data_IF_455460964822
#
_entry.id   IF_455460964822
#
_cell.length_a   1.000
_cell.length_b   1.000
_cell.length_c   1.000
_cell.angle_alpha   90.00
_cell.angle_beta   90.00
_cell.angle_gamma   90.00
#
_symmetry.space_group_name_H-M   'P 1'
#
loop_
_entity.id
_entity.type
_entity.pdbx_description
1 polymer ?
#
# COMPACT_ATOMS: atom_id res chain seq x y z
N UNK A 1 -40.30 -35.98 -33.95
CA UNK A 1 -39.30 -35.02 -33.39
C UNK A 1 -38.86 -35.11 -32.45
N UNK A 2 -37.77 -34.94 -32.20
CA UNK A 2 -36.98 -35.14 -30.60
C UNK A 2 -37.39 -34.05 -30.05
N UNK A 3 -38.42 -33.79 -29.41
CA UNK A 3 -38.96 -32.41 -28.10
C UNK A 3 -37.94 -32.92 -27.47
N UNK A 4 -36.74 -31.83 -27.46
CA UNK A 4 -36.07 -31.46 -26.31
C UNK A 4 -36.97 -30.86 -25.19
N UNK A 5 -36.27 -31.39 -23.97
CA UNK A 5 -37.30 -31.27 -22.73
C UNK A 5 -36.88 -29.75 -22.43
N UNK A 6 -37.53 -29.03 -22.02
CA UNK A 6 -37.26 -27.44 -21.96
C UNK A 6 -36.60 -26.87 -20.97
N UNK A 7 -36.60 -28.35 -19.62
CA UNK A 7 -35.39 -27.93 -18.82
C UNK A 7 -34.09 -28.07 -18.87
N UNK A 8 -33.43 -28.49 -19.78
CA UNK A 8 -32.62 -28.69 -20.29
C UNK A 8 -31.86 -27.24 -20.45
N UNK A 9 -32.95 -26.69 -21.71
CA UNK A 9 -32.45 -25.02 -21.85
C UNK A 9 -31.96 -24.14 -20.97
N UNK A 10 -33.19 -24.61 -20.24
CA UNK A 10 -33.75 -23.41 -18.86
C UNK A 10 -32.20 -23.65 -17.74
N UNK A 11 -31.88 -25.02 -17.76
CA UNK A 11 -29.99 -25.19 -17.04
C UNK A 11 -29.29 -24.61 -17.50
N UNK A 12 -28.86 -24.56 -19.05
CA UNK A 12 -27.64 -24.36 -19.62
C UNK A 12 -27.66 -22.70 -19.12
N UNK A 13 -28.77 -21.80 -19.26
CA UNK A 13 -28.74 -20.58 -19.33
C UNK A 13 -28.58 -20.04 -18.15
N UNK A 14 -29.23 -20.53 -17.09
CA UNK A 14 -28.61 -20.67 -15.39
C UNK A 14 -27.14 -21.00 -15.66
N UNK A 15 -26.05 -21.65 -15.88
CA UNK A 15 -25.01 -21.79 -15.77
C UNK A 15 -24.34 -20.82 -16.25
N UNK A 16 -24.82 -20.56 -17.35
CA UNK A 16 -23.78 -19.21 -18.22
C UNK A 16 -24.14 -18.22 -18.02
N UNK A 17 -25.22 -17.48 -17.30
CA UNK A 17 -25.34 -16.52 -15.82
C UNK A 17 -24.83 -16.88 -14.74
N UNK A 18 -24.52 -17.84 -14.15
CA UNK A 18 -23.71 -17.85 -12.92
C UNK A 18 -22.24 -17.54 -13.42
N UNK A 19 -21.68 -18.14 -14.58
CA UNK A 19 -20.36 -17.63 -14.80
C UNK A 19 -20.11 -16.62 -15.38
N UNK A 20 -21.04 -16.06 -15.71
CA UNK A 20 -20.81 -14.22 -16.11
C UNK A 20 -20.91 -13.43 -15.16
N UNK A 21 -21.52 -13.48 -13.96
CA UNK A 21 -21.10 -13.07 -12.97
C UNK A 21 -20.25 -13.73 -11.50
N UNK A 22 -20.01 -14.33 -12.07
CA UNK A 22 -18.74 -14.94 -11.28
C UNK A 22 -17.33 -14.46 -11.65
N UNK A 23 -16.72 -13.88 -13.01
CA UNK A 23 -16.45 -13.30 -13.78
C UNK A 23 -16.68 -11.85 -13.53
N UNK A 24 -17.41 -11.58 -13.46
CA UNK A 24 -17.46 -10.32 -13.59
C UNK A 24 -17.06 -9.53 -11.98
N UNK A 25 -17.49 -10.55 -11.12
CA UNK A 25 -17.29 -9.98 -9.37
C UNK A 25 -15.52 -10.26 -9.18
N UNK A 26 -14.99 -11.64 -9.86
CA UNK A 26 -13.44 -11.78 -9.99
C UNK A 26 -12.99 -10.16 -10.51
N UNK A 27 -13.60 -9.53 -11.84
CA UNK A 27 -12.84 -8.27 -12.33
C UNK A 27 -13.10 -7.26 -11.79
N UNK A 28 -14.33 -7.04 -10.74
CA UNK A 28 -14.23 -6.12 -9.86
C UNK A 28 -13.44 -5.84 -8.31
N UNK A 29 -13.29 -6.99 -8.16
CA UNK A 29 -12.55 -7.45 -6.87
C UNK A 29 -10.99 -7.23 -6.71
N UNK A 30 -10.18 -7.58 -7.98
CA UNK A 30 -9.35 -7.51 -8.79
C UNK A 30 -9.01 -5.77 -8.60
N UNK A 31 -9.87 -4.91 -9.40
CA UNK A 31 -10.08 -3.73 -9.64
C UNK A 31 -10.01 -3.20 -7.86
N UNK A 32 -10.78 -4.01 -7.27
CA UNK A 32 -10.91 -2.91 -5.83
C UNK A 32 -9.78 -3.09 -4.90
N UNK A 33 -9.12 -4.52 -5.16
CA UNK A 33 -7.45 -4.78 -4.74
C UNK A 33 -6.37 -3.86 -5.13
N UNK A 34 -6.70 -3.23 -6.21
CA UNK A 34 -5.13 -2.40 -7.13
C UNK A 34 -4.77 -1.71 -6.16
N UNK A 35 -4.84 -0.74 -5.19
CA UNK A 35 -4.22 0.29 -4.11
C UNK A 35 -3.29 -0.96 -3.01
N UNK A 36 -4.11 -1.41 -2.60
CA UNK A 36 -3.59 -2.64 -1.89
C UNK A 36 -2.20 -3.50 -2.35
N UNK A 37 -2.55 -4.36 -3.88
CA UNK A 37 -1.71 -4.96 -3.97
C UNK A 37 -0.40 -3.98 -4.78
N UNK A 38 -0.66 -2.76 -5.41
CA UNK A 38 0.96 -1.88 -5.45
C UNK A 38 0.95 -1.24 -4.03
N UNK A 39 0.41 -1.19 -3.00
CA UNK A 39 1.19 -1.12 -1.82
C UNK A 39 2.51 -1.85 -1.48
N UNK A 40 1.66 -3.53 -1.57
CA UNK A 40 2.63 -4.45 -1.32
C UNK A 40 3.84 -4.73 -2.01
N UNK A 41 3.30 -4.51 -3.33
CA UNK A 41 4.11 -4.84 -4.39
C UNK A 41 5.62 -3.85 -4.80
N UNK A 42 5.34 -2.69 -4.02
CA UNK A 42 6.01 -1.15 -3.86
C UNK A 42 7.02 -1.45 -2.66
N UNK A 43 6.45 -2.43 -1.63
CA UNK A 43 7.00 -2.39 -0.82
C UNK A 43 6.46 -1.38 0.73
N UNK A 44 5.43 -0.66 0.55
CA UNK A 44 5.56 0.72 0.89
C UNK A 44 5.58 0.96 2.53
N UNK A 45 6.48 2.02 3.08
CA UNK A 45 6.57 2.12 4.45
C UNK A 45 4.77 1.69 5.20
N UNK A 46 3.81 2.41 4.35
CA UNK A 46 2.76 2.72 5.58
C UNK A 46 1.87 1.45 4.72
N UNK A 47 2.46 0.79 4.31
CA UNK A 47 1.24 -0.60 3.38
C UNK A 47 0.20 -0.76 4.27
N UNK A 48 0.38 -1.27 5.33
CA UNK A 48 -0.97 -2.17 6.44
C UNK A 48 -1.60 -0.51 6.57
N UNK A 49 -1.64 0.20 6.45
CA UNK A 49 -2.65 2.08 7.04
C UNK A 49 -3.19 1.97 5.09
N UNK A 50 -2.31 1.40 4.16
CA UNK A 50 -3.16 1.99 3.18
C UNK A 50 -4.12 0.43 2.53
N UNK A 51 -3.80 -0.33 2.87
CA UNK A 51 -4.73 -1.97 3.00
C UNK A 51 -5.61 -2.00 3.99
N UNK A 52 -5.41 -1.12 5.32
CA UNK A 52 -6.78 -0.98 6.17
C UNK A 52 -8.35 0.55 5.94
N UNK A 53 -7.33 1.34 4.93
CA UNK A 53 -7.81 2.14 4.17
C UNK A 53 -8.85 1.94 2.84
N UNK A 54 -7.90 0.97 2.18
CA UNK A 54 -8.90 0.20 1.14
C UNK A 54 -10.21 -0.69 1.85
N UNK A 55 -9.63 -1.31 2.93
CA UNK A 55 -10.58 -2.31 3.29
C UNK A 55 -11.39 -2.00 4.22
N UNK A 56 -11.65 -1.06 4.80
CA UNK A 56 -12.79 0.15 5.90
C UNK A 56 -13.33 1.06 4.84
N UNK A 57 -12.40 1.96 4.10
CA UNK A 57 -12.99 3.13 3.96
C UNK A 57 -13.59 3.03 2.35
N UNK A 58 -13.17 1.75 1.76
CA UNK A 58 -13.80 1.21 -0.02
C UNK A 58 -15.08 0.82 0.55
N UNK A 59 -15.29 -0.07 1.34
CA UNK A 59 -16.44 -0.40 1.72
C UNK A 59 -17.34 -0.05 2.62
N UNK A 60 -17.19 1.07 3.33
CA UNK A 60 -18.17 1.91 4.45
C UNK A 60 -18.43 2.89 3.20
N UNK A 61 -17.58 4.07 2.27
CA UNK A 61 -17.97 4.59 1.77
C UNK A 61 -17.41 5.39 0.76
N UNK A 62 -16.74 3.84 -0.31
CA UNK A 62 -16.25 4.08 -1.47
C UNK A 62 -14.68 5.26 -2.00
N UNK A 63 -15.14 6.52 -1.19
CA UNK A 63 -14.04 7.07 -0.83
C UNK A 63 -13.20 7.19 -0.31
N UNK A 64 -12.45 5.89 0.86
CA UNK A 64 -11.14 5.25 1.12
C UNK A 64 -10.57 4.53 -0.24
N UNK A 65 -11.18 4.21 -1.33
CA UNK A 65 -10.49 3.60 -2.12
C UNK A 65 -9.89 4.48 -3.14
N UNK A 66 -10.22 5.99 -3.39
CA UNK A 66 -9.57 6.75 -3.99
C UNK A 66 -8.37 7.18 -3.29
N UNK A 67 -8.41 7.48 -1.80
CA UNK A 67 -7.30 8.29 -0.88
C UNK A 67 -6.71 7.15 -1.05
N UNK A 68 -7.01 5.71 -0.66
CA UNK A 68 -5.86 4.61 -0.56
C UNK A 68 -5.35 4.50 -2.19
N UNK A 69 -5.66 4.60 -3.22
CA UNK A 69 -5.13 4.84 -4.58
C UNK A 69 -4.10 5.61 -4.48
N UNK A 70 -4.43 7.29 -3.83
CA UNK A 70 -3.36 8.41 -4.20
C UNK A 70 -2.33 8.09 -3.18
N UNK A 71 -2.66 7.44 -1.92
CA UNK A 71 -1.78 7.13 -0.81
C UNK A 71 -0.96 6.02 -0.97
N UNK A 72 -0.62 5.29 -2.08
CA UNK A 72 -0.20 3.85 -2.35
C UNK A 72 1.41 4.92 -3.55
N UNK A 73 1.11 5.55 -4.08
CA UNK A 73 2.13 6.41 -4.98
C UNK A 73 3.01 7.81 -3.84
N UNK A 74 2.25 8.39 -3.19
CA UNK A 74 2.73 8.84 -2.15
C UNK A 74 4.15 8.65 -1.18
N UNK A 75 5.36 8.74 -1.48
CA UNK A 75 6.67 8.26 -0.92
C UNK A 75 6.48 9.36 0.34
N UNK A 76 7.19 8.60 1.44
CA UNK A 76 7.65 8.90 2.78
C UNK A 76 9.08 9.69 2.34
N UNK A 77 8.70 11.11 1.81
CA UNK A 77 10.28 12.17 1.59
C UNK A 77 10.47 11.89 3.45
N UNK A 78 9.57 11.98 4.30
CA UNK A 78 10.29 12.25 5.65
C UNK A 78 11.38 11.64 6.46
N UNK A 79 11.63 10.32 5.52
CA UNK A 79 12.71 9.94 6.72
C UNK A 79 14.02 10.21 5.92
N UNK A 80 14.12 11.10 5.21
CA UNK A 80 15.31 12.03 4.96
C UNK A 80 15.81 13.13 5.90
N UNK A 81 14.38 13.73 5.96
CA UNK A 81 14.42 15.05 6.40
C UNK A 81 14.81 14.94 8.06
N UNK A 82 13.89 13.60 9.46
CA UNK A 82 13.98 13.74 10.68
C UNK A 82 15.97 12.97 10.33
N UNK A 83 16.79 12.13 9.69
CA UNK A 83 18.06 12.27 9.69
C UNK A 83 19.10 13.37 9.66
N UNK A 84 18.61 14.25 9.17
CA UNK A 84 18.96 15.45 8.21
C UNK A 84 19.19 16.45 10.08
N UNK A 85 18.16 16.02 10.37
CA UNK A 85 17.73 17.19 11.22
C UNK A 85 18.09 16.50 12.93
N UNK A 86 18.65 15.04 12.67
CA UNK A 86 19.11 14.47 13.53
C UNK A 86 20.45 14.66 13.19
N UNK A 87 21.64 14.97 12.29
CA UNK A 87 22.80 15.25 11.76
C UNK A 87 23.31 16.90 12.30
N UNK A 88 22.44 17.41 12.02
CA UNK A 88 22.09 18.68 12.51
C UNK A 88 22.07 18.79 13.85
N UNK A 89 21.41 18.14 14.78
CA UNK A 89 21.47 18.29 16.67
C UNK A 89 22.81 17.70 16.75
N UNK A 90 23.27 16.59 16.42
CA UNK A 90 24.87 16.02 16.58
C UNK A 90 25.54 17.30 16.11
N UNK A 91 26.20 17.54 15.18
CA UNK A 91 26.55 18.83 15.03
C UNK A 91 26.58 20.23 16.07
N UNK A 92 25.18 20.43 16.77
CA UNK A 92 25.16 21.51 17.47
C UNK A 92 25.42 21.01 19.23
N UNK A 93 25.44 19.59 19.45
CA UNK A 93 26.13 19.27 20.10
C UNK A 93 27.42 19.45 20.59
N UNK A 94 28.36 18.84 19.51
CA UNK A 94 29.98 18.86 18.81
C UNK A 94 29.96 20.58 19.09
N UNK A 95 29.64 21.77 18.43
CA UNK A 95 29.51 23.02 18.67
C UNK A 95 29.61 23.14 20.08
N UNK A 96 28.36 23.05 20.69
CA UNK A 96 28.87 23.04 22.62
C UNK A 96 29.54 22.94 23.67
N UNK A 97 30.51 21.82 23.05
CA UNK A 97 31.28 21.59 23.46
C UNK A 97 30.81 20.07 24.15
N UNK A 98 29.60 19.36 24.33
CA UNK A 98 28.96 18.39 25.20
C UNK A 98 29.16 17.10 24.56
N UNK A 99 29.83 17.27 23.45
CA UNK A 99 30.36 15.99 22.34
C UNK A 99 31.60 16.00 22.22
N UNK A 100 32.11 14.78 22.16
CA UNK A 100 33.96 14.39 21.58
C UNK A 100 33.64 14.41 20.22
N UNK A 101 34.67 14.64 19.87
CA UNK A 101 34.83 14.57 18.17
C UNK A 101 34.85 13.25 17.71
N UNK A 102 35.47 11.90 18.52
CA UNK A 102 35.17 10.55 18.45
C UNK A 102 33.54 10.11 18.35
N UNK A 103 32.97 10.60 19.11
CA UNK A 103 31.66 10.34 19.61
C UNK A 103 30.42 10.76 18.31
N UNK A 104 30.64 12.10 18.31
CA UNK A 104 30.23 12.84 16.79
C UNK A 104 30.45 11.94 15.61
N UNK A 105 32.12 11.68 14.97
CA UNK A 105 31.92 10.51 14.02
C UNK A 105 31.32 9.30 13.87
N UNK A 106 31.69 8.77 15.20
CA UNK A 106 30.74 7.37 15.17
C UNK A 106 28.97 7.19 14.91
N UNK A 107 28.24 8.22 15.62
CA UNK A 107 27.48 8.28 15.23
C UNK A 107 26.62 8.79 13.63
N UNK A 108 27.85 9.72 13.40
CA UNK A 108 27.82 10.38 11.74
C UNK A 108 27.58 9.62 10.89
N UNK A 109 28.42 8.54 11.17
CA UNK A 109 28.70 6.87 10.47
C UNK A 109 28.05 6.24 10.27
N UNK A 110 27.26 6.20 11.43
CA UNK A 110 26.00 4.94 11.66
C UNK A 110 24.97 5.42 10.76
N UNK A 111 24.79 7.06 11.01
CA UNK A 111 23.69 7.37 10.23
C UNK A 111 23.70 7.54 8.79
N UNK A 112 25.00 7.50 8.44
CA UNK A 112 25.09 7.62 6.80
C UNK A 112 25.54 5.96 6.50
N UNK A 113 25.50 5.22 6.97
CA UNK A 113 25.53 3.66 6.83
C UNK A 113 23.94 3.41 6.83
N UNK A 114 23.16 3.45 7.69
CA UNK A 114 21.89 3.16 7.29
C UNK A 114 20.68 3.91 6.04
N UNK A 115 21.91 4.50 5.03
CA UNK A 115 21.11 5.07 3.76
C UNK A 115 21.28 4.29 3.01
N UNK A 116 22.02 3.28 2.69
CA UNK A 116 22.22 2.27 1.40
C UNK A 116 21.79 1.18 2.05
#
# INVERSE_FOLDING_TARGET
MVVANPNYLTMQISIWTLIGQALTLLLFLTIYALPSIIALARNHPKRWSIIAVNLIGGLLVGIGWIVAMIWCFVDDAGVGTSRIDELERLDRLKQGGSLTEAEFEHQKRALLQARE
#
